data_IF_819688759563
#
_entry.id   IF_819688759563
#
_cell.length_a   1.000
_cell.length_b   1.000
_cell.length_c   1.000
_cell.angle_alpha   90.00
_cell.angle_beta   90.00
_cell.angle_gamma   90.00
#
_symmetry.space_group_name_H-M   'P 1'
#
loop_
_entity.id
_entity.type
_entity.pdbx_description
1 polymer ?
#
# COMPACT_ATOMS: atom_id res chain seq x y z
N UNK A 1 -0.07 17.48 4.16
CA UNK A 1 -0.59 16.41 4.63
C UNK A 1 0.83 15.61 4.71
N UNK A 2 0.64 14.47 6.23
CA UNK A 2 1.20 13.94 6.39
C UNK A 2 0.57 12.49 7.17
N UNK A 3 1.49 11.45 6.60
CA UNK A 3 1.30 9.84 6.94
C UNK A 3 1.38 9.37 8.19
N UNK A 4 0.92 8.90 8.80
CA UNK A 4 1.23 8.55 10.49
C UNK A 4 0.72 7.06 10.75
N UNK A 5 0.84 6.29 11.34
CA UNK A 5 0.53 5.16 12.01
C UNK A 5 -1.14 5.55 12.61
N UNK A 6 -2.07 4.49 12.10
CA UNK A 6 -3.12 4.64 13.58
C UNK A 6 -2.93 4.01 14.71
N UNK A 7 -3.29 4.79 15.38
CA UNK A 7 -3.38 4.28 16.90
C UNK A 7 -4.02 4.00 17.83
N UNK A 8 -5.43 3.82 16.89
CA UNK A 8 -6.83 4.16 17.91
C UNK A 8 -7.80 3.87 16.41
N UNK A 9 -8.91 3.28 17.68
CA UNK A 9 -9.86 2.13 16.45
C UNK A 9 -11.13 3.58 16.01
N UNK A 10 -10.93 4.94 16.32
CA UNK A 10 -11.57 5.89 15.57
C UNK A 10 -11.45 6.06 13.75
N UNK A 11 -12.64 6.23 13.66
CA UNK A 11 -12.44 6.20 12.01
C UNK A 11 -13.71 7.23 11.82
N UNK A 12 -13.45 8.38 10.77
CA UNK A 12 -13.75 9.73 10.77
C UNK A 12 -13.98 9.94 9.40
N UNK A 13 -14.09 7.97 8.76
CA UNK A 13 -14.17 7.91 7.15
C UNK A 13 -14.38 6.41 6.97
N UNK A 14 -16.20 6.15 6.42
CA UNK A 14 -16.54 5.48 7.01
C UNK A 14 -17.52 4.14 5.30
N UNK A 15 -16.73 4.93 4.22
CA UNK A 15 -17.46 4.44 3.00
C UNK A 15 -16.49 3.37 2.31
N UNK A 16 -17.25 2.16 3.11
CA UNK A 16 -16.97 0.81 2.54
C UNK A 16 -16.00 0.25 2.48
N UNK A 17 -15.12 1.01 2.07
CA UNK A 17 -13.87 0.56 2.17
C UNK A 17 -12.43 1.12 2.32
N UNK A 18 -11.60 1.13 3.05
CA UNK A 18 -11.50 -0.31 3.64
C UNK A 18 -12.59 -0.62 4.81
N UNK A 19 -13.15 -1.81 5.02
CA UNK A 19 -14.40 -1.74 5.68
C UNK A 19 -13.41 -1.71 7.45
N UNK A 20 -14.24 -1.58 8.15
CA UNK A 20 -14.47 -1.58 9.84
C UNK A 20 -13.64 -2.87 10.26
N UNK A 21 -13.89 -3.84 9.63
CA UNK A 21 -13.17 -5.00 10.05
C UNK A 21 -12.21 -5.07 9.94
N UNK A 22 -11.72 -4.91 8.56
CA UNK A 22 -10.19 -5.06 8.28
C UNK A 22 -9.51 -3.87 8.45
N UNK A 23 -9.90 -2.75 8.78
CA UNK A 23 -9.31 -1.43 9.31
C UNK A 23 -9.09 -2.02 11.08
N UNK A 24 -9.80 -2.59 11.62
CA UNK A 24 -9.76 -3.17 12.81
C UNK A 24 -8.74 -4.09 13.22
N UNK A 25 -8.72 -5.47 12.08
CA UNK A 25 -7.60 -6.50 12.20
C UNK A 25 -6.18 -5.72 11.64
N UNK A 26 -5.95 -4.47 10.60
CA UNK A 26 -4.24 -4.00 10.64
C UNK A 26 -4.22 -3.50 11.78
N UNK A 27 -4.95 -2.82 12.35
CA UNK A 27 -4.93 -1.63 14.30
C UNK A 27 -4.41 -2.92 15.02
N UNK A 28 -5.02 -3.97 15.22
CA UNK A 28 -4.35 -4.90 15.90
C UNK A 28 -3.40 -5.21 15.87
N UNK A 29 -2.67 -5.70 14.44
CA UNK A 29 -1.08 -5.68 14.01
C UNK A 29 -0.58 -4.65 13.70
N UNK A 30 -0.88 -3.58 14.04
CA UNK A 30 -0.25 -2.32 13.63
C UNK A 30 0.37 -2.21 12.47
N UNK A 31 -0.64 -2.30 11.47
CA UNK A 31 -0.54 -2.61 10.15
C UNK A 31 -0.74 -0.90 9.11
N UNK A 32 -1.68 -0.41 9.80
CA UNK A 32 -2.54 0.87 9.56
C UNK A 32 -2.00 2.04 9.56
N UNK A 33 -1.80 2.67 8.48
CA UNK A 33 -1.11 4.19 8.07
C UNK A 33 -2.84 5.01 7.48
N UNK A 34 -2.54 6.52 8.09
CA UNK A 34 -3.43 7.24 7.58
C UNK A 34 -2.36 8.14 7.31
N UNK A 35 -2.93 8.97 5.90
CA UNK A 35 -2.88 10.07 5.30
C UNK A 35 -3.82 11.22 6.16
N UNK A 36 -3.25 12.21 6.99
CA UNK A 36 -3.88 13.36 7.35
C UNK A 36 -3.52 14.87 7.06
N UNK A 37 -4.44 15.13 7.02
CA UNK A 37 -4.75 16.65 6.69
C UNK A 37 -5.31 17.86 7.53
N UNK A 38 -4.35 18.41 8.58
CA UNK A 38 -4.53 18.67 10.14
C UNK A 38 -5.67 17.81 10.54
N UNK A 39 -6.80 17.89 10.75
CA UNK A 39 -7.20 16.84 11.93
C UNK A 39 -8.21 16.02 11.23
N UNK A 40 -8.01 16.23 9.96
CA UNK A 40 -8.89 14.94 8.90
C UNK A 40 -8.09 13.80 8.59
N UNK A 41 -8.31 12.92 8.63
CA UNK A 41 -7.80 11.85 7.68
C UNK A 41 -9.19 11.70 6.39
N UNK A 42 -7.22 11.67 5.18
CA UNK A 42 -8.01 11.90 3.90
C UNK A 42 -8.10 10.72 3.15
N UNK A 43 -6.90 9.54 3.66
CA UNK A 43 -6.48 8.47 3.45
C UNK A 43 -6.10 7.02 4.39
N UNK A 44 -6.02 6.03 3.51
CA UNK A 44 -5.55 4.62 4.55
C UNK A 44 -4.44 4.12 3.66
N UNK A 45 -3.80 3.47 4.58
CA UNK A 45 -3.07 2.17 3.71
C UNK A 45 -2.71 1.05 4.76
N UNK A 46 -2.41 -0.11 4.54
CA UNK A 46 -1.52 -0.35 5.25
C UNK A 46 -0.01 -0.99 5.17
N UNK A 47 0.23 -1.43 5.32
CA UNK A 47 2.05 -1.45 5.98
C UNK A 47 2.69 -2.69 6.48
N UNK A 48 3.12 -3.58 5.71
CA UNK A 48 3.12 -5.00 6.57
C UNK A 48 4.98 -5.64 6.26
N UNK A 49 5.79 -5.83 7.10
CA UNK A 49 6.89 -6.26 6.84
C UNK A 49 7.34 -7.37 6.84
N UNK A 50 7.65 -7.75 5.54
CA UNK A 50 8.20 -9.35 5.09
C UNK A 50 7.01 -10.36 4.99
N UNK A 51 5.31 -9.91 4.95
CA UNK A 51 4.64 -10.66 5.29
C UNK A 51 2.80 -10.44 4.19
N UNK A 52 3.62 -11.31 2.93
CA UNK A 52 2.62 -11.39 2.04
C UNK A 52 2.50 -13.22 1.41
N UNK A 53 2.02 -14.23 1.96
CA UNK A 53 2.11 -15.91 1.33
C UNK A 53 1.77 -16.00 0.24
N UNK A 54 0.79 -15.08 -0.52
CA UNK A 54 0.84 -15.09 -1.87
C UNK A 54 2.02 -14.54 -3.15
N UNK A 55 2.85 -13.96 -1.80
CA UNK A 55 4.20 -13.38 -2.95
C UNK A 55 5.21 -14.62 -3.21
N UNK A 56 5.24 -15.41 -2.16
CA UNK A 56 6.25 -16.80 -2.29
C UNK A 56 5.90 -17.97 -3.32
N UNK A 57 5.03 -17.54 -3.90
CA UNK A 57 4.12 -18.00 -5.54
C UNK A 57 4.02 -17.74 -6.52
N UNK A 58 4.93 -16.57 -6.51
CA UNK A 58 4.67 -15.46 -7.36
C UNK A 58 5.36 -16.22 -8.96
N UNK A 59 4.39 -16.01 -9.74
CA UNK A 59 4.49 -16.38 -11.12
C UNK A 59 5.14 -14.97 -11.76
N UNK A 60 6.61 -15.37 -12.23
CA UNK A 60 7.75 -14.19 -12.21
C UNK A 60 8.95 -13.86 -10.96
N UNK A 61 9.06 -12.67 -11.07
CA UNK A 61 10.66 -12.75 -10.38
C UNK A 61 10.61 -11.69 -9.68
N UNK A 62 10.70 -11.73 -8.08
CA UNK A 62 10.95 -10.51 -7.56
C UNK A 62 12.55 -9.76 -7.58
N UNK A 63 12.50 -8.61 -7.94
CA UNK A 63 13.82 -7.79 -7.98
C UNK A 63 15.04 -8.39 -6.84
N UNK A 64 14.30 -8.65 -5.73
CA UNK A 64 15.73 -8.59 -4.32
C UNK A 64 14.84 -10.20 -3.79
N UNK A 65 15.67 -10.03 -2.50
CA UNK A 65 15.60 -10.90 -1.58
C UNK A 65 15.97 -10.65 -0.21
N UNK A 66 15.96 -9.19 -0.24
CA UNK A 66 16.00 -8.25 0.83
C UNK A 66 14.61 -7.91 1.81
N UNK A 67 15.00 -7.85 2.93
CA UNK A 67 13.46 -7.69 3.67
C UNK A 67 12.36 -6.58 2.69
N UNK A 68 11.21 -6.35 2.61
CA UNK A 68 10.19 -5.55 1.91
C UNK A 68 9.00 -5.37 2.65
N UNK A 69 8.42 -4.42 2.44
CA UNK A 69 7.59 -3.64 2.70
C UNK A 69 6.64 -3.76 1.64
N UNK A 70 5.41 -4.86 2.27
CA UNK A 70 4.23 -4.81 1.27
C UNK A 70 3.58 -3.79 1.61
N UNK A 71 2.70 -3.07 0.42
CA UNK A 71 1.50 -2.00 0.70
C UNK A 71 0.30 -2.46 0.19
N UNK A 72 -0.25 -2.42 1.56
CA UNK A 72 -2.02 -3.09 0.73
C UNK A 72 -3.26 -2.06 1.07
N UNK A 73 -4.03 -2.35 0.34
CA UNK A 73 -5.40 -1.22 1.10
C UNK A 73 -5.17 -0.14 0.85
N UNK A 74 -4.48 0.67 -0.63
CA UNK A 74 -4.43 2.14 -0.45
C UNK A 74 -5.92 2.52 -0.60
N UNK A 75 -6.48 3.60 -0.13
CA UNK A 75 -7.48 4.17 -0.34
C UNK A 75 -7.64 5.53 -0.18
N UNK A 76 -8.27 6.46 -0.81
CA UNK A 76 -8.49 7.89 -0.53
C UNK A 76 -10.02 8.49 0.13
N UNK A 77 -10.39 9.04 0.69
CA UNK A 77 -11.38 9.96 1.00
C UNK A 77 -12.31 9.82 -0.26
N UNK A 78 -13.78 9.42 -0.36
CA UNK A 78 -14.11 9.88 -2.05
C UNK A 78 -14.13 11.60 -1.74
N UNK A 79 -14.26 12.53 -1.16
CA UNK A 79 -14.34 13.95 -1.16
C UNK A 79 -12.63 14.20 -1.72
N UNK A 80 -11.67 13.51 -1.54
CA UNK A 80 -10.21 14.00 -1.76
C UNK A 80 -9.52 13.33 -3.29
N UNK A 81 -10.25 12.16 -3.68
CA UNK A 81 -10.02 11.67 -4.71
C UNK A 81 -9.63 12.83 -6.04
N UNK A 82 -8.72 12.23 -7.46
CA UNK A 82 -8.39 12.60 -8.05
C UNK A 82 -7.03 14.22 -7.58
N UNK A 83 -6.95 14.19 -6.68
CA UNK A 83 -5.66 15.32 -5.88
C UNK A 83 -4.49 14.62 -6.24
N UNK A 84 -4.12 13.68 -6.64
CA UNK A 84 -2.88 12.99 -6.76
C UNK A 84 -2.48 12.55 -4.97
N UNK A 85 -3.31 12.43 -4.60
CA UNK A 85 -2.76 11.79 -3.28
C UNK A 85 -2.43 10.41 -2.97
N UNK A 86 -2.29 8.95 -4.18
CA UNK A 86 -1.88 7.99 -3.83
C UNK A 86 -0.31 8.43 -4.00
N UNK A 87 -0.37 9.33 -4.90
CA UNK A 87 1.47 9.73 -5.47
C UNK A 87 1.64 10.53 -3.89
N UNK A 88 1.16 10.70 -3.17
CA UNK A 88 1.83 11.44 -2.07
C UNK A 88 2.16 10.74 -1.28
N UNK A 89 1.31 9.52 -0.90
CA UNK A 89 1.18 8.55 0.03
C UNK A 89 2.39 6.99 -0.13
N UNK A 90 2.38 7.10 -1.79
CA UNK A 90 3.40 6.41 -1.78
C UNK A 90 5.10 7.20 -1.55
N UNK A 91 5.15 7.99 -1.74
CA UNK A 91 6.09 9.29 -1.54
C UNK A 91 6.71 9.46 0.02
N UNK A 92 5.30 9.29 0.79
CA UNK A 92 5.92 8.98 2.26
C UNK A 92 5.99 7.07 2.40
N UNK A 93 5.47 6.89 1.96
CA UNK A 93 6.08 5.13 2.47
C UNK A 93 7.67 5.27 1.60
N UNK A 94 8.04 5.50 0.85
CA UNK A 94 9.36 5.40 0.41
C UNK A 94 10.10 6.24 1.64
N UNK A 95 10.10 7.40 2.12
CA UNK A 95 11.05 7.52 2.72
C UNK A 95 10.48 6.97 4.22
N UNK A 96 9.43 6.58 4.77
CA UNK A 96 9.62 5.99 5.77
C UNK A 96 10.55 4.17 5.64
N UNK A 97 10.53 3.72 4.74
CA UNK A 97 11.79 2.58 4.00
C UNK A 97 12.35 3.06 4.46
N UNK A 98 13.16 4.41 3.96
CA UNK A 98 14.74 4.45 4.11
C UNK A 98 14.82 4.66 5.21
N UNK A 99 13.94 5.43 6.49
CA UNK A 99 14.09 5.63 7.91
C UNK A 99 14.53 4.38 8.50
N UNK A 100 13.57 3.19 8.29
CA UNK A 100 14.17 1.82 8.33
C UNK A 100 15.13 1.11 8.03
N UNK A 101 15.51 1.68 6.84
CA UNK A 101 16.86 0.99 6.09
C UNK A 101 15.96 -0.32 5.54
N UNK A 102 14.92 -0.40 4.76
CA UNK A 102 14.42 -1.31 3.69
C UNK A 102 14.39 -1.11 2.83
N UNK A 103 14.87 -1.48 1.47
CA UNK A 103 15.39 -1.01 0.15
C UNK A 103 14.01 -1.23 -0.68
N UNK A 104 13.19 -2.50 -0.27
CA UNK A 104 11.99 -3.28 -1.18
C UNK A 104 11.00 -2.69 -0.55
N UNK A 105 10.32 -2.14 -1.70
CA UNK A 105 8.65 -1.80 -1.99
C UNK A 105 7.93 -2.84 -2.53
N UNK A 106 6.45 -3.60 -2.00
CA UNK A 106 5.69 -4.89 -3.22
C UNK A 106 4.44 -4.28 -3.10
N UNK A 107 3.81 -4.34 -3.98
CA UNK A 107 3.06 -3.75 -4.34
C UNK A 107 1.95 -4.75 -4.99
N UNK A 108 0.68 -5.44 -5.18
CA UNK A 108 -0.07 -5.62 -6.15
C UNK A 108 -1.40 -5.14 -6.59
N UNK A 109 -1.75 -5.19 -7.72
CA UNK A 109 -3.17 -4.35 -8.09
C UNK A 109 -3.97 -5.09 -9.34
N UNK A 110 -5.10 -4.97 -9.31
CA UNK A 110 -5.92 -5.72 -10.52
C UNK A 110 -5.54 -5.43 -11.86
N UNK A 111 -6.20 -6.27 -12.71
CA UNK A 111 -5.34 -6.41 -14.34
C UNK A 111 -6.43 -5.12 -14.77
N UNK A 112 -7.38 -4.65 -13.87
CA UNK A 112 -7.95 -3.60 -14.83
C UNK A 112 -7.86 -2.29 -14.00
N UNK A 113 -7.21 -1.86 -12.88
CA UNK A 113 -6.85 -0.82 -12.29
C UNK A 113 -6.08 0.25 -13.22
N UNK A 114 -6.28 0.53 -14.45
CA UNK A 114 -5.15 1.36 -14.91
C UNK A 114 -4.44 2.57 -14.37
N UNK A 115 -5.39 2.93 -13.23
CA UNK A 115 -4.75 4.58 -12.99
C UNK A 115 -3.64 3.81 -11.76
N UNK A 116 -3.94 2.57 -11.39
CA UNK A 116 -2.74 2.48 -10.44
C UNK A 116 -1.59 1.84 -10.90
N UNK A 117 -1.82 1.00 -12.31
CA UNK A 117 -0.95 0.70 -13.01
C UNK A 117 0.01 1.61 -13.42
N UNK A 118 -0.74 2.81 -14.08
CA UNK A 118 0.41 3.96 -14.98
C UNK A 118 0.71 4.53 -13.69
N UNK A 119 0.52 4.68 -12.29
CA UNK A 119 0.91 5.18 -10.53
C UNK A 119 2.04 4.59 -10.78
N UNK A 120 2.28 3.28 -10.64
CA UNK A 120 3.07 2.45 -9.89
C UNK A 120 4.33 2.52 -10.86
N UNK A 121 4.20 2.24 -12.39
CA UNK A 121 5.13 2.13 -13.59
C UNK A 121 5.58 4.40 -13.15
N UNK A 122 4.95 5.01 -13.24
CA UNK A 122 5.68 6.11 -12.93
C UNK A 122 6.19 6.73 -12.38
N UNK A 123 6.36 5.75 -11.20
CA UNK A 123 7.35 6.17 -9.70
C UNK A 123 7.96 5.06 -9.75
N UNK A 124 8.34 4.36 -10.63
CA UNK A 124 9.58 3.58 -10.76
C UNK A 124 9.68 1.99 -10.12
N UNK A 125 8.09 1.78 -10.21
CA UNK A 125 8.49 0.07 -9.85
C UNK A 125 7.50 -0.49 -10.87
N UNK A 126 8.48 -1.97 -10.92
CA UNK A 126 8.77 -2.82 -11.84
C UNK A 126 7.72 -3.56 -11.80
N UNK A 127 7.38 -4.10 -13.09
CA UNK A 127 6.51 -5.45 -13.08
C UNK A 127 7.54 -6.74 -12.76
N UNK A 128 6.99 -7.27 -11.91
CA UNK A 128 7.55 -8.33 -11.39
C UNK A 128 7.21 -9.84 -12.23
N UNK A 129 5.52 -9.74 -11.84
CA UNK A 129 4.58 -11.18 -12.80
C UNK A 129 3.24 -11.38 -12.23
N UNK A 130 2.82 -11.89 -11.73
CA UNK A 130 1.44 -12.68 -11.40
C UNK A 130 1.53 -13.35 -9.46
N UNK A 131 0.69 -12.48 -9.02
CA UNK A 131 0.53 -13.41 -7.58
C UNK A 131 -1.37 -13.74 -7.84
N UNK A 132 -1.15 -14.64 -6.98
CA UNK A 132 -3.07 -15.13 -6.86
C UNK A 132 -3.28 -14.88 -5.61
N UNK A 133 -4.36 -13.88 -5.35
CA UNK A 133 -4.77 -13.51 -4.09
C UNK A 133 -6.50 -13.84 -4.06
N UNK A 134 -6.81 -13.43 -2.81
CA UNK A 134 -8.59 -13.51 -2.75
C UNK A 134 -9.11 -12.97 -3.78
N UNK A 135 -9.64 -13.49 -5.02
CA UNK A 135 -10.45 -12.72 -6.24
C UNK A 135 -10.18 -13.73 -7.26
N UNK A 136 -8.60 -13.86 -7.82
CA UNK A 136 -7.96 -14.15 -8.33
C UNK A 136 -6.69 -13.05 -8.88
N UNK A 137 -6.45 -13.63 -9.83
CA UNK A 137 -4.90 -13.57 -10.40
C UNK A 137 -4.52 -11.46 -10.14
N UNK A 138 -3.33 -10.87 -9.69
CA UNK A 138 -3.33 -10.05 -9.35
C UNK A 138 -1.27 -9.57 -10.11
N UNK A 139 -1.77 -8.33 -10.67
CA UNK A 139 0.12 -8.04 -10.99
C UNK A 139 0.84 -7.83 -9.95
N UNK A 140 1.93 -7.87 -9.60
CA UNK A 140 2.71 -7.31 -8.65
C UNK A 140 4.07 -7.12 -9.35
N UNK A 141 4.37 -5.67 -8.46
CA UNK A 141 5.64 -4.96 -8.82
C UNK A 141 6.49 -4.46 -7.45
N UNK A 142 7.63 -4.16 -7.67
CA UNK A 142 8.40 -4.03 -6.93
C UNK A 142 9.24 -2.48 -6.89
N UNK A 143 9.78 -1.75 -6.15
CA UNK A 143 10.39 -0.65 -6.25
C UNK A 143 11.86 -0.93 -5.12
N UNK A 144 12.59 -1.52 -5.86
CA UNK A 144 13.91 -1.58 -5.31
C UNK A 144 14.96 -0.50 -5.11
N UNK A 145 15.42 0.46 -4.13
CA UNK A 145 16.44 1.46 -4.08
C UNK A 145 17.73 0.82 -3.46
N UNK A 146 18.17 -0.25 -3.45
CA UNK A 146 19.53 -0.48 -2.87
C UNK A 146 20.37 -0.92 -3.87
#
# INVERSE_FOLDING_TARGET
AILRRKSDGSSQWQDGYPNEGVVDDDLSKQYGYVLVEGKTIIGYCALILNDEPAYKTIEGQWLSNEDFIVIHRIAIAPDHLGKGLVQTMLTYIEELAKEQHIHSLRADTNFDNAAMLHLLQKMGYHYCGEVMMRGGKRKAFEKYSG
#
